data_IF_300352001445
#
_entry.id   IF_300352001445
#
_cell.length_a   1.000
_cell.length_b   1.000
_cell.length_c   1.000
_cell.angle_alpha   90.00
_cell.angle_beta   90.00
_cell.angle_gamma   90.00
#
_symmetry.space_group_name_H-M   'P 1'
#
loop_
_entity.id
_entity.type
_entity.pdbx_description
1 polymer ?
#
# COMPACT_ATOMS: atom_id res chain seq x y z
N UNK A 1 11.11 7.52 13.99
CA UNK A 1 10.59 7.29 12.75
C UNK A 1 10.03 8.82 12.19
N UNK A 2 9.75 9.00 11.19
CA UNK A 2 9.35 10.18 10.54
C UNK A 2 8.51 9.47 9.35
N UNK A 3 7.24 9.71 8.73
CA UNK A 3 6.64 9.46 8.21
C UNK A 3 6.33 10.44 6.71
N UNK A 4 5.85 10.16 5.39
CA UNK A 4 5.52 10.65 4.93
C UNK A 4 4.31 10.19 4.07
N UNK A 5 3.10 9.88 4.10
CA UNK A 5 2.24 9.31 4.11
C UNK A 5 1.05 10.30 3.02
N UNK A 6 0.53 9.15 1.35
CA UNK A 6 -0.36 10.17 0.45
C UNK A 6 -1.71 9.81 0.97
N UNK A 7 -2.61 10.58 0.73
CA UNK A 7 -4.23 10.19 0.97
C UNK A 7 -4.29 10.24 2.34
N UNK A 8 -4.30 11.08 2.90
CA UNK A 8 -4.13 11.33 4.26
C UNK A 8 -5.73 11.91 4.96
N UNK A 9 -6.53 12.10 3.88
CA UNK A 9 -7.93 13.10 4.61
C UNK A 9 -8.37 12.14 4.68
N UNK A 10 -8.95 10.47 4.57
CA UNK A 10 -9.71 9.42 4.52
C UNK A 10 -9.48 8.16 4.84
N UNK A 11 -10.00 6.73 5.08
CA UNK A 11 -9.94 5.48 4.31
C UNK A 11 -8.23 5.11 5.94
N UNK A 12 -7.71 4.48 5.18
CA UNK A 12 -6.42 3.92 5.58
C UNK A 12 -4.92 4.93 5.91
N UNK A 13 -5.30 5.82 4.92
CA UNK A 13 -3.87 6.85 4.90
C UNK A 13 -4.49 8.05 6.19
N UNK A 14 -5.56 8.01 6.48
CA UNK A 14 -5.95 8.68 7.44
C UNK A 14 -5.73 8.02 8.79
N UNK A 15 -5.82 6.88 9.02
CA UNK A 15 -6.16 5.83 10.31
C UNK A 15 -4.21 6.02 10.23
N UNK A 16 -3.38 6.21 9.60
CA UNK A 16 -1.87 5.77 9.13
C UNK A 16 -1.40 7.12 9.71
N UNK A 17 -2.12 8.56 9.12
CA UNK A 17 -1.88 9.88 9.92
C UNK A 17 -1.82 10.17 11.31
N UNK A 18 -3.02 9.43 11.61
CA UNK A 18 -3.53 9.22 13.07
C UNK A 18 -2.34 8.64 14.17
N UNK A 19 -1.17 7.64 13.43
CA UNK A 19 -0.76 6.81 14.31
C UNK A 19 0.19 6.94 14.39
N UNK A 20 0.88 7.33 13.13
CA UNK A 20 2.46 7.58 12.82
C UNK A 20 2.90 9.23 12.96
N UNK A 21 4.37 9.75 13.65
CA UNK A 21 4.51 11.07 13.22
C UNK A 21 4.80 11.29 11.94
N UNK A 22 4.14 12.21 11.05
CA UNK A 22 4.08 12.73 9.92
C UNK A 22 4.93 14.04 9.79
N UNK A 23 5.55 13.90 8.38
CA UNK A 23 6.04 15.03 8.14
C UNK A 23 5.60 15.85 6.13
N UNK A 24 6.01 16.72 6.19
CA UNK A 24 5.23 17.56 4.84
C UNK A 24 5.31 17.15 3.96
N UNK A 25 7.14 16.39 3.48
CA UNK A 25 7.34 16.39 2.51
C UNK A 25 8.20 14.63 2.05
N UNK A 26 8.25 14.18 1.52
CA UNK A 26 8.88 12.51 1.21
C UNK A 26 10.53 12.77 1.42
N UNK A 27 10.67 14.01 0.96
CA UNK A 27 12.18 14.28 0.97
C UNK A 27 12.95 13.95 2.83
N UNK A 28 11.84 14.90 3.66
CA UNK A 28 11.84 14.87 4.87
C UNK A 28 11.63 13.13 5.86
N UNK A 29 11.41 12.44 5.20
CA UNK A 29 10.51 11.22 5.89
C UNK A 29 12.18 10.66 5.89
N UNK A 30 11.78 9.21 6.77
CA UNK A 30 12.25 8.02 7.01
C UNK A 30 11.86 6.85 5.92
N UNK A 31 10.33 6.64 6.03
CA UNK A 31 9.35 5.79 5.64
C UNK A 31 8.32 6.76 4.96
N UNK A 32 8.14 6.60 3.67
CA UNK A 32 7.32 6.66 2.82
C UNK A 32 6.17 5.55 2.27
N UNK A 33 4.82 5.95 2.98
CA UNK A 33 3.58 4.99 2.44
C UNK A 33 2.67 5.77 1.52
N UNK A 34 2.82 4.68 0.47
CA UNK A 34 1.97 5.04 -0.71
C UNK A 34 1.09 5.04 -1.08
N UNK A 35 0.27 5.98 -0.56
CA UNK A 35 -1.52 4.93 -0.34
C UNK A 35 -2.42 5.64 -1.66
N UNK A 36 -2.19 7.27 -1.44
CA UNK A 36 -3.07 7.49 -2.48
C UNK A 36 -3.25 7.27 -3.83
N UNK A 37 -4.27 6.38 -4.29
CA UNK A 37 -4.42 5.89 -5.90
C UNK A 37 -5.16 7.05 -6.47
N UNK A 38 -4.36 7.41 -7.63
CA UNK A 38 -4.49 8.07 -8.76
C UNK A 38 -4.20 7.79 -9.74
N UNK A 39 -4.80 7.05 -10.75
CA UNK A 39 -4.13 6.87 -12.12
C UNK A 39 -2.64 6.06 -11.91
N UNK A 40 -1.25 6.04 -12.24
CA UNK A 40 -0.40 6.40 -12.13
C UNK A 40 0.33 6.64 -11.37
N UNK A 41 -0.23 7.83 -10.78
CA UNK A 41 0.57 8.32 -9.65
C UNK A 41 1.11 7.66 -8.30
N UNK A 42 0.96 6.60 -8.16
CA UNK A 42 1.66 5.80 -7.31
C UNK A 42 2.79 5.36 -7.20
N UNK A 43 2.52 5.18 -9.11
CA UNK A 43 3.91 4.36 -9.96
C UNK A 43 5.22 5.40 -9.74
N UNK A 44 4.38 6.68 -9.85
CA UNK A 44 5.84 7.79 -9.98
C UNK A 44 6.36 8.70 -8.74
N UNK A 45 5.44 8.01 -7.59
CA UNK A 45 5.70 8.65 -6.21
C UNK A 45 6.83 7.30 -6.07
N UNK A 46 6.68 5.79 -6.71
CA UNK A 46 7.45 4.94 -5.88
C UNK A 46 8.64 5.02 -6.37
N UNK A 47 8.77 5.73 -8.07
CA UNK A 47 10.09 5.75 -8.67
C UNK A 47 10.67 7.25 -7.56
N UNK A 48 10.28 7.95 -7.38
CA UNK A 48 10.84 9.22 -6.64
C UNK A 48 11.21 8.77 -5.49
N UNK A 49 10.41 7.84 -4.42
CA UNK A 49 11.29 7.47 -3.45
C UNK A 49 11.97 6.57 -3.51
N UNK A 50 12.07 5.82 -4.57
CA UNK A 50 13.49 4.94 -5.01
C UNK A 50 14.69 5.60 -5.14
N UNK A 51 14.28 6.55 -5.95
CA UNK A 51 15.69 7.79 -6.01
C UNK A 51 15.92 8.34 -4.82
N UNK A 52 15.26 8.85 -4.09
CA UNK A 52 15.65 9.19 -2.36
C UNK A 52 16.78 8.06 -1.67
N UNK A 53 16.06 6.55 -1.58
CA UNK A 53 16.74 6.13 -0.94
C UNK A 53 15.77 5.59 0.40
N UNK A 54 13.94 6.00 -0.03
CA UNK A 54 13.41 5.66 1.24
C UNK A 54 13.09 4.09 1.23
N UNK A 55 12.67 4.18 2.78
CA UNK A 55 11.51 2.64 2.72
C UNK A 55 10.67 2.85 2.70
N UNK A 56 9.86 1.91 1.57
CA UNK A 56 8.65 2.38 0.83
C UNK A 56 7.77 1.30 1.11
N UNK A 57 6.43 1.60 1.68
CA UNK A 57 5.43 0.76 1.77
C UNK A 57 4.64 1.08 0.79
N UNK A 58 4.29 0.66 -0.42
CA UNK A 58 3.02 0.75 -1.52
C UNK A 58 1.35 -0.25 -1.01
N UNK A 59 0.30 0.74 -0.74
CA UNK A 59 -0.82 0.06 -0.22
C UNK A 59 -0.95 -0.36 -1.92
N UNK A 60 -1.14 -1.39 -2.07
CA UNK A 60 -1.54 -2.07 -3.72
C UNK A 60 -2.83 -3.33 -3.36
N UNK A 61 -3.09 -3.86 -4.25
CA UNK A 61 -4.63 -4.87 -4.57
C UNK A 61 -4.45 -5.85 -4.84
N UNK A 62 -5.01 -7.20 -4.46
CA UNK A 62 -4.83 -7.90 -4.97
C UNK A 62 -5.91 -7.99 -6.72
N UNK A 63 -6.74 -7.05 -6.65
CA UNK A 63 -6.88 -6.80 -7.87
C UNK A 63 -6.00 -6.59 -9.37
N UNK A 64 -5.01 -6.49 -9.04
CA UNK A 64 -3.51 -6.18 -9.86
C UNK A 64 -3.59 -7.84 -10.48
N UNK A 65 -3.77 -9.08 -9.80
CA UNK A 65 -3.99 -10.13 -10.47
C UNK A 65 -5.71 -10.61 -10.84
N UNK A 66 -6.46 -10.06 -11.08
CA UNK A 66 -7.87 -10.14 -11.30
C UNK A 66 -7.90 -9.88 -12.33
N UNK A 67 -8.38 -10.63 -13.88
CA UNK A 67 -8.59 -10.47 -14.98
C UNK A 67 -9.59 -10.58 -15.42
N UNK A 68 -10.94 -10.68 -14.02
CA UNK A 68 -12.35 -10.84 -14.24
C UNK A 68 -12.52 -9.24 -13.76
N UNK A 69 -11.46 -8.44 -13.26
CA UNK A 69 -11.83 -7.03 -12.36
C UNK A 69 -13.36 -6.17 -13.15
N UNK A 70 -13.99 -5.91 -12.86
CA UNK A 70 -15.08 -4.45 -13.16
C UNK A 70 -14.22 -2.81 -13.15
N UNK A 71 -13.06 -3.10 -13.05
CA UNK A 71 -12.29 -2.26 -12.87
C UNK A 71 -11.29 -2.14 -13.56
N UNK A 72 -11.14 -2.18 -15.20
CA UNK A 72 -9.69 -3.22 -15.57
C UNK A 72 -8.86 -1.96 -15.89
N UNK A 73 -9.16 -0.78 -15.84
CA UNK A 73 -8.09 0.44 -15.40
C UNK A 73 -7.21 0.22 -14.17
N UNK A 74 -7.96 0.21 -13.19
CA UNK A 74 -7.44 0.41 -11.76
C UNK A 74 -6.37 -1.01 -11.43
N UNK A 75 -7.04 -2.42 -11.89
CA UNK A 75 -6.52 -3.46 -11.97
C UNK A 75 -4.90 -2.96 -12.78
N UNK A 76 -4.80 -2.55 -13.95
CA UNK A 76 -3.63 -1.76 -14.66
C UNK A 76 -2.62 -1.02 -13.62
N UNK A 77 -3.19 0.05 -13.16
CA UNK A 77 -2.24 0.76 -12.13
C UNK A 77 -2.18 0.19 -11.27
N UNK A 78 -2.90 -0.63 -10.81
CA UNK A 78 -2.09 -1.53 -9.32
C UNK A 78 -1.14 -2.57 -9.87
N UNK A 79 -1.18 -3.47 -11.17
CA UNK A 79 -0.64 -4.16 -11.88
C UNK A 79 0.93 -3.55 -12.29
N UNK A 80 0.37 -2.21 -12.34
CA UNK A 80 2.06 -1.03 -13.12
C UNK A 80 3.12 -1.22 -11.38
N UNK A 81 2.34 -0.82 -10.50
CA UNK A 81 2.90 -0.36 -9.15
C UNK A 81 3.64 -1.64 -8.49
N UNK A 82 2.90 -2.82 -9.00
CA UNK A 82 3.83 -4.22 -8.37
C UNK A 82 5.16 -4.87 -9.11
N UNK A 83 4.62 -4.19 -10.80
CA UNK A 83 5.96 -4.64 -11.59
C UNK A 83 7.15 -3.62 -11.30
N UNK A 84 6.70 -2.73 -10.94
CA UNK A 84 7.79 -1.59 -10.70
C UNK A 84 8.31 -2.22 -9.40
N UNK A 85 7.96 -2.55 -8.20
CA UNK A 85 8.09 -2.42 -7.08
C UNK A 85 8.87 -3.58 -6.90
N UNK A 86 8.85 -5.10 -7.61
CA UNK A 86 9.50 -5.67 -7.91
C UNK A 86 10.80 -5.63 -8.54
N UNK A 87 10.82 -5.05 -10.33
CA UNK A 87 11.94 -4.58 -10.09
C UNK A 87 12.90 -3.88 -9.44
N UNK A 88 12.36 -2.72 -8.98
CA UNK A 88 13.31 -2.09 -7.58
C UNK A 88 13.68 -2.65 -6.48
N UNK A 89 12.99 -3.65 -6.15
CA UNK A 89 13.53 -4.49 -5.23
C UNK A 89 14.73 -5.34 -5.31
N UNK A 90 14.63 -5.82 -6.03
CA UNK A 90 15.75 -6.39 -7.25
C UNK A 90 16.60 -5.41 -7.29
N UNK A 91 16.88 -4.44 -7.18
CA UNK A 91 18.04 -3.52 -7.26
C UNK A 91 18.65 -3.09 -6.02
N UNK A 92 17.87 -3.77 -5.35
CA UNK A 92 18.04 -3.21 -3.58
C UNK A 92 17.69 -2.24 -2.84
N UNK A 93 16.24 -1.40 -3.65
CA UNK A 93 15.94 -0.34 -2.76
C UNK A 93 15.11 -1.45 -1.53
N UNK A 94 14.51 -0.81 -0.88
CA UNK A 94 13.62 -0.84 0.69
C UNK A 94 12.63 -1.06 0.33
N UNK A 95 11.47 -1.64 -0.61
CA UNK A 95 10.21 -1.31 -1.08
C UNK A 95 9.66 -2.94 -0.78
N UNK A 96 8.53 -2.64 -0.62
CA UNK A 96 7.30 -3.44 0.05
C UNK A 96 5.74 -3.27 -0.80
N UNK A 97 5.21 -4.00 -1.51
CA UNK A 97 3.88 -3.97 -1.81
C UNK A 97 3.02 -4.79 -0.88
N UNK A 98 1.94 -3.94 -0.63
CA UNK A 98 0.78 -4.94 0.19
C UNK A 98 -0.53 -5.03 -0.39
N UNK A 99 -0.88 -6.49 -0.88
CA UNK A 99 -1.84 -6.43 -1.54
C UNK A 99 -3.18 -6.45 -0.55
N UNK A 100 -4.12 -5.58 -0.71
CA UNK A 100 -4.88 -5.93 0.25
C UNK A 100 -6.35 -6.16 -0.30
N UNK A 101 -6.84 -7.08 0.02
CA UNK A 101 -8.04 -7.38 -0.64
C UNK A 101 -9.05 -6.18 -0.15
N UNK A 102 -10.44 -6.46 0.01
CA UNK A 102 -11.27 -5.76 0.01
C UNK A 102 -11.35 -4.95 1.77
N UNK A 103 -10.92 -3.78 2.53
CA UNK A 103 -11.10 -3.20 3.51
C UNK A 103 -12.27 -2.09 3.90
N UNK A 104 -12.40 -1.66 5.20
CA UNK A 104 -13.61 -1.29 5.24
C UNK A 104 -13.12 0.99 5.03
N UNK A 105 -13.72 0.90 3.77
CA UNK A 105 -13.71 2.34 3.47
C UNK A 105 -14.64 3.02 2.56
N UNK A 106 -15.36 4.03 2.48
CA UNK A 106 -16.02 4.58 1.76
C UNK A 106 -16.16 4.41 0.33
N UNK A 107 -15.10 3.98 -0.82
CA UNK A 107 -15.32 3.56 -1.47
C UNK A 107 -15.65 2.11 -1.56
N UNK A 108 -15.87 1.37 -0.79
CA UNK A 108 -16.94 -0.26 -0.89
C UNK A 108 -17.70 -0.52 0.27
N UNK A 109 -18.03 0.77 0.58
CA UNK A 109 -18.78 0.54 1.68
C UNK A 109 -20.77 0.09 1.35
N UNK A 110 -20.62 -0.03 -0.07
CA UNK A 110 -21.96 -0.28 -0.44
C UNK A 110 -21.26 -1.91 -1.39
N UNK A 111 -20.36 -2.45 -1.06
CA UNK A 111 -19.98 -4.08 -1.44
C UNK A 111 -20.65 -5.29 -0.47
N UNK A 112 -21.32 -5.98 -0.51
CA UNK A 112 -21.66 -6.68 0.30
C UNK A 112 -20.92 -7.67 0.24
N UNK A 113 -19.65 -7.69 0.84
CA UNK A 113 -18.60 -8.99 0.91
C UNK A 113 -17.39 -8.18 2.12
N UNK A 114 -17.09 -9.64 2.58
CA UNK A 114 -16.19 -9.52 3.62
C UNK A 114 -15.08 -8.44 3.64
N UNK A 115 -14.70 -7.75 4.41
CA UNK A 115 -13.65 -6.64 4.45
C UNK A 115 -13.08 -6.17 5.58
N UNK A 116 -11.40 -6.33 5.90
CA UNK A 116 -10.83 -5.88 6.78
C UNK A 116 -11.02 -4.79 7.45
N UNK A 117 -10.89 -4.54 8.94
CA UNK A 117 -10.66 -3.55 9.66
C UNK A 117 -9.50 -2.61 9.02
N UNK A 118 -10.19 -1.37 9.19
CA UNK A 118 -8.93 -0.21 9.23
C UNK A 118 -7.65 -0.56 10.23
N UNK A 119 -8.05 -1.19 11.17
CA UNK A 119 -6.76 -0.97 12.47
C UNK A 119 -6.57 -2.73 12.16
N UNK A 120 -6.86 -3.31 11.62
CA UNK A 120 -6.33 -5.09 11.01
C UNK A 120 -4.96 -4.06 9.66
N UNK A 121 -5.62 -3.68 8.63
CA UNK A 121 -4.78 -3.09 7.63
C UNK A 121 -3.28 -2.31 8.21
N UNK A 122 -3.95 -1.83 9.56
CA UNK A 122 -2.56 -0.64 10.28
C UNK A 122 -1.78 -1.80 10.87
N UNK A 123 -2.30 -2.74 11.29
CA UNK A 123 -0.86 -3.60 12.14
C UNK A 123 -0.28 -4.59 11.45
N UNK A 124 -0.91 -4.77 10.43
CA UNK A 124 -0.25 -5.45 8.96
C UNK A 124 0.91 -4.74 8.11
N UNK A 125 0.48 -3.13 8.32
CA UNK A 125 1.91 -2.77 7.74
C UNK A 125 2.69 -2.48 8.75
N UNK A 126 2.01 -2.29 10.13
CA UNK A 126 3.66 -2.36 11.47
C UNK A 126 3.71 -3.77 11.61
N UNK A 127 3.50 -4.63 11.07
CA UNK A 127 4.23 -5.98 11.00
C UNK A 127 5.48 -5.99 9.99
N UNK A 128 4.94 -5.74 8.96
CA UNK A 128 5.86 -5.67 7.96
C UNK A 128 7.13 -4.51 8.18
N UNK A 129 6.81 -3.77 8.44
CA UNK A 129 8.00 -2.82 9.16
C UNK A 129 8.85 -3.35 10.48
N UNK A 130 8.36 -3.84 11.18
CA UNK A 130 9.01 -4.60 12.01
C UNK A 130 10.00 -5.60 12.08
N UNK A 131 9.99 -6.31 10.44
CA UNK A 131 10.59 -7.30 10.05
C UNK A 131 11.69 -7.25 9.94
N UNK A 132 13.23 -8.19 10.10
CA UNK A 132 14.24 -7.40 10.00
C UNK A 132 14.96 -7.64 8.95
N UNK A 133 14.02 -8.12 7.85
CA UNK A 133 14.43 -8.42 6.27
C UNK A 133 13.02 -7.84 5.49
N UNK A 134 13.29 -7.16 4.48
CA UNK A 134 12.93 -6.64 2.87
C UNK A 134 11.51 -7.38 2.81
N UNK A 135 10.37 -7.59 3.33
CA UNK A 135 9.90 -8.30 2.32
C UNK A 135 9.06 -7.63 1.03
N UNK A 136 9.07 -8.48 -0.20
CA UNK A 136 8.76 -7.71 -1.56
C UNK A 136 7.50 -7.59 -1.60
N UNK A 137 7.20 -8.79 -1.08
CA UNK A 137 4.74 -8.82 -1.55
C UNK A 137 4.38 -9.17 -0.39
N UNK A 138 3.52 -8.80 -0.35
CA UNK A 138 2.43 -10.00 0.54
C UNK A 138 1.00 -9.55 0.49
N UNK A 139 -0.13 -10.41 0.10
CA UNK A 139 -1.14 -10.59 -0.63
C UNK A 139 -2.39 -11.03 0.73
N UNK A 140 -3.09 -10.51 1.14
CA UNK A 140 -4.15 -10.26 1.97
C UNK A 140 -5.46 -9.79 1.44
N UNK A 141 -6.30 -10.81 2.42
CA UNK A 141 -7.76 -10.65 1.44
C UNK A 141 -8.54 -11.17 2.86
N UNK A 142 -9.87 -10.47 2.72
CA UNK A 142 -10.50 -11.14 4.16
C UNK A 142 -11.45 -12.23 4.24
N UNK A 143 -11.03 -13.24 3.48
CA UNK A 143 -11.37 -14.98 3.59
C UNK A 143 -10.87 -15.36 4.81
N UNK A 144 -11.73 -15.65 6.02
CA UNK A 144 -11.45 -16.59 6.66
C UNK A 144 -11.09 -17.64 6.77
N UNK A 145 -10.32 -18.11 7.70
CA UNK A 145 -9.62 -19.62 7.44
C UNK A 145 -10.32 -20.67 8.08
N UNK A 146 -10.87 -21.65 6.89
CA UNK A 146 -11.78 -22.19 7.84
C UNK A 146 -10.77 -23.58 8.62
N UNK A 147 -10.89 -23.87 9.98
CA UNK A 147 -10.86 -24.94 10.72
C UNK A 147 -11.53 -26.19 10.48
#
# INVERSE_FOLDING_TARGET
>A
MKYYITGTKRGLGKALAQKYSCVDSIEECDIFINCKQDRFDQVFMLYKASELGKRIINISSNSADDSKSTHPMYAVYKSALDDLNSRLYYRGISTTSIRFGYFDSERVKHIDKPKMSLEYCVKVIDWVLAQPYIIKELTITPEVKNE
#
